data_IF_695762735053
#
_entry.id   IF_695762735053
#
_cell.length_a   1.000
_cell.length_b   1.000
_cell.length_c   1.000
_cell.angle_alpha   90.00
_cell.angle_beta   90.00
_cell.angle_gamma   90.00
#
_symmetry.space_group_name_H-M   'P 1'
#
loop_
_entity.id
_entity.type
_entity.pdbx_description
1 polymer ?
#
# COMPACT_ATOMS: atom_id res chain seq x y z
N UNK A 1 -30.36 -17.37 4.05
CA UNK A 1 -28.56 -17.41 4.41
C UNK A 1 -28.15 -16.08 3.84
N UNK A 2 -27.11 -15.22 4.78
CA UNK A 2 -26.64 -14.16 4.17
C UNK A 2 -25.29 -14.74 3.54
N UNK A 3 -25.60 -14.56 1.94
CA UNK A 3 -24.66 -14.50 0.91
C UNK A 3 -23.28 -13.08 1.41
N UNK A 4 -22.53 -14.22 1.81
CA UNK A 4 -20.93 -13.19 2.32
C UNK A 4 -20.46 -12.91 0.62
N UNK A 5 -20.18 -12.21 0.01
CA UNK A 5 -19.58 -12.73 -1.09
C UNK A 5 -18.39 -12.27 -0.84
N UNK A 6 -17.32 -13.16 -1.26
CA UNK A 6 -16.08 -12.97 -0.75
C UNK A 6 -15.53 -12.19 -1.82
N UNK A 7 -14.85 -11.06 -1.15
CA UNK A 7 -14.76 -10.14 -1.74
C UNK A 7 -12.80 -9.63 -1.80
N UNK A 8 -12.37 -10.73 -1.22
CA UNK A 8 -10.65 -11.17 -1.13
C UNK A 8 -10.48 -12.10 -2.07
N UNK A 9 -9.29 -11.56 -2.45
CA UNK A 9 -8.67 -12.18 -3.51
C UNK A 9 -7.86 -13.72 -2.68
N UNK A 10 -7.50 -12.97 -1.56
CA UNK A 10 -6.67 -13.81 -0.51
C UNK A 10 -7.44 -13.89 0.39
N UNK A 11 -8.07 -15.07 1.34
CA UNK A 11 -8.19 -15.42 3.07
C UNK A 11 -6.84 -16.37 3.01
N UNK A 12 -6.71 -16.07 4.66
CA UNK A 12 -5.64 -16.93 4.94
C UNK A 12 -5.81 -18.99 4.63
N UNK A 13 -7.09 -18.80 5.25
CA UNK A 13 -7.30 -19.99 5.54
C UNK A 13 -7.20 -20.72 3.53
N UNK A 14 -7.87 -20.27 2.56
CA UNK A 14 -7.04 -20.64 1.53
C UNK A 14 -5.98 -20.62 0.55
N UNK A 15 -4.83 -20.44 1.78
CA UNK A 15 -3.00 -19.85 1.50
C UNK A 15 -2.68 -21.45 1.52
N UNK A 16 -3.57 -21.98 2.92
CA UNK A 16 -3.54 -23.31 3.99
C UNK A 16 -3.75 -24.39 3.30
N UNK A 17 -5.04 -24.14 2.69
CA UNK A 17 -5.35 -25.27 1.70
C UNK A 17 -4.84 -25.62 0.45
N UNK A 18 -3.88 -25.07 0.08
CA UNK A 18 -2.81 -25.71 -1.05
C UNK A 18 -1.87 -25.97 -0.59
N UNK A 19 -1.48 -27.22 -1.06
CA UNK A 19 0.24 -27.67 -0.70
C UNK A 19 1.23 -26.86 -1.04
N UNK A 20 2.21 -26.63 -0.33
CA UNK A 20 3.45 -25.91 -0.57
C UNK A 20 4.13 -25.76 -2.04
N UNK A 21 4.21 -26.97 -2.91
CA UNK A 21 4.19 -27.66 -4.03
C UNK A 21 4.00 -26.66 -5.14
N UNK A 22 2.09 -26.68 -4.54
CA UNK A 22 1.17 -26.24 -5.72
C UNK A 22 1.48 -24.61 -5.78
N UNK A 23 2.03 -23.80 -4.48
CA UNK A 23 1.54 -22.65 -4.29
C UNK A 23 3.39 -21.90 -5.08
N UNK A 24 4.61 -23.06 -4.83
CA UNK A 24 5.35 -22.72 -5.89
C UNK A 24 5.38 -22.78 -7.55
N UNK A 25 4.43 -24.11 -7.51
CA UNK A 25 4.21 -24.13 -9.40
C UNK A 25 3.85 -22.86 -9.70
N UNK A 26 2.69 -22.33 -8.49
CA UNK A 26 1.73 -20.86 -9.28
C UNK A 26 2.79 -19.92 -9.24
N UNK A 27 3.63 -20.09 -8.42
CA UNK A 27 4.75 -18.88 -8.57
C UNK A 27 5.79 -18.87 -9.95
N UNK A 28 6.24 -20.23 -10.29
CA UNK A 28 7.32 -20.27 -10.95
C UNK A 28 6.54 -20.09 -12.46
N UNK A 29 5.26 -20.67 -12.65
CA UNK A 29 4.97 -20.65 -13.84
C UNK A 29 4.13 -19.38 -14.44
N UNK A 30 4.06 -18.55 -13.89
CA UNK A 30 3.44 -16.98 -13.92
C UNK A 30 4.55 -15.75 -13.47
N UNK A 31 5.44 -15.54 -13.26
CA UNK A 31 6.85 -14.89 -12.88
C UNK A 31 7.18 -14.77 -14.24
N UNK A 32 6.94 -13.33 -14.64
CA UNK A 32 7.66 -12.87 -15.92
C UNK A 32 9.21 -12.20 -15.77
N UNK A 33 9.98 -13.55 -15.82
CA UNK A 33 11.48 -13.40 -15.29
C UNK A 33 12.18 -13.65 -16.37
N UNK A 34 11.63 -13.84 -17.42
CA UNK A 34 12.82 -14.07 -18.75
C UNK A 34 13.91 -13.57 -18.72
N UNK A 35 13.78 -12.26 -19.19
CA UNK A 35 14.51 -11.21 -19.51
C UNK A 35 15.32 -11.23 -18.33
N UNK A 36 15.15 -10.98 -16.72
CA UNK A 36 16.29 -10.91 -15.84
C UNK A 36 17.17 -12.30 -15.87
N UNK A 37 16.45 -13.58 -16.02
CA UNK A 37 16.93 -14.78 -16.23
C UNK A 37 18.53 -14.80 -17.42
N UNK A 38 17.40 -14.43 -18.96
CA UNK A 38 18.61 -14.52 -19.79
C UNK A 38 19.57 -13.46 -19.65
N UNK A 39 19.41 -12.26 -19.11
CA UNK A 39 20.58 -11.04 -18.48
C UNK A 39 21.70 -11.87 -17.88
N UNK A 40 21.04 -12.79 -16.77
CA UNK A 40 21.99 -13.36 -15.69
C UNK A 40 22.94 -14.48 -16.52
N UNK A 41 22.27 -15.65 -17.22
CA UNK A 41 22.85 -16.22 -18.37
C UNK A 41 24.07 -15.74 -19.27
N UNK A 42 23.56 -14.82 -20.15
CA UNK A 42 24.49 -14.29 -20.69
C UNK A 42 25.69 -13.72 -19.95
N UNK A 43 25.79 -13.02 -19.05
CA UNK A 43 26.73 -12.54 -18.03
C UNK A 43 27.75 -13.87 -17.17
N UNK A 44 26.75 -14.94 -17.38
CA UNK A 44 27.90 -15.97 -17.12
C UNK A 44 28.28 -16.28 -17.85
N UNK A 45 28.11 -16.31 -19.55
CA UNK A 45 28.40 -16.97 -20.54
C UNK A 45 28.90 -18.29 -20.52
N UNK A 46 30.43 -18.51 -21.00
CA UNK A 46 30.49 -20.20 -21.26
C UNK A 46 31.54 -20.54 -19.71
N UNK A 47 30.86 -19.85 -18.30
CA UNK A 47 31.73 -20.00 -17.45
C UNK A 47 31.38 -21.64 -16.46
N UNK A 48 31.59 -21.65 -15.80
CA UNK A 48 31.67 -23.06 -14.75
C UNK A 48 29.58 -23.34 -15.05
N UNK A 49 29.36 -24.33 -14.89
CA UNK A 49 27.53 -24.27 -14.93
C UNK A 49 27.10 -25.48 -13.67
N UNK A 50 27.81 -25.47 -12.72
CA UNK A 50 27.98 -26.65 -11.26
C UNK A 50 26.43 -26.12 -10.50
N UNK A 51 25.71 -25.16 -11.13
CA UNK A 51 24.71 -24.59 -10.41
C UNK A 51 23.63 -23.71 -11.22
N UNK A 52 22.70 -24.40 -12.22
CA UNK A 52 22.22 -23.38 -13.04
C UNK A 52 21.98 -22.24 -12.73
N UNK A 53 21.61 -21.06 -13.08
CA UNK A 53 21.07 -20.28 -12.62
C UNK A 53 19.40 -19.91 -12.52
N UNK A 54 18.67 -20.88 -13.07
CA UNK A 54 17.30 -20.76 -13.40
C UNK A 54 17.14 -21.83 -12.03
N UNK A 55 17.91 -22.97 -11.84
CA UNK A 55 17.62 -23.62 -10.81
C UNK A 55 17.63 -22.99 -9.24
N UNK A 56 18.97 -22.01 -9.24
CA UNK A 56 19.33 -21.48 -8.03
C UNK A 56 18.20 -20.32 -7.87
N UNK A 57 17.92 -19.27 -8.96
CA UNK A 57 16.50 -18.13 -8.92
C UNK A 57 15.56 -19.35 -8.29
N UNK A 58 14.68 -20.29 -8.75
CA UNK A 58 13.71 -21.09 -8.38
C UNK A 58 13.54 -21.46 -7.07
N UNK A 59 14.82 -21.92 -6.34
CA UNK A 59 15.08 -22.09 -5.15
C UNK A 59 14.67 -21.06 -4.06
N UNK A 60 15.60 -19.69 -4.86
CA UNK A 60 15.09 -18.65 -3.62
C UNK A 60 14.08 -18.19 -3.81
N UNK A 61 12.85 -17.90 -4.80
CA UNK A 61 11.44 -18.18 -4.83
C UNK A 61 10.60 -19.20 -4.20
N UNK A 62 11.45 -20.13 -4.38
CA UNK A 62 10.60 -21.58 -3.26
C UNK A 62 11.24 -21.06 -1.51
N UNK A 63 12.38 -20.57 -1.64
CA UNK A 63 12.64 -20.22 0.13
C UNK A 63 11.15 -18.79 0.36
N UNK A 64 10.74 -17.98 -0.38
CA UNK A 64 9.71 -17.24 0.05
C UNK A 64 8.63 -17.86 -0.21
N UNK A 65 8.41 -18.78 -0.81
CA UNK A 65 7.13 -19.20 -0.83
C UNK A 65 6.71 -20.47 0.12
N UNK A 66 8.00 -20.92 0.72
CA UNK A 66 7.82 -21.69 1.97
C UNK A 66 8.46 -20.96 3.31
N UNK A 67 8.71 -19.72 3.01
CA UNK A 67 9.02 -19.07 4.08
C UNK A 67 10.26 -19.24 5.14
N UNK A 68 11.07 -19.85 4.51
CA UNK A 68 11.85 -19.80 4.54
C UNK A 68 13.19 -19.00 5.37
N UNK A 69 13.13 -18.90 6.50
CA UNK A 69 13.80 -17.79 7.66
C UNK A 69 15.45 -16.93 7.19
N UNK A 70 16.23 -18.43 6.73
CA UNK A 70 17.39 -17.97 6.00
C UNK A 70 17.77 -18.91 4.90
N UNK A 71 18.83 -18.92 4.35
CA UNK A 71 19.31 -19.54 3.12
C UNK A 71 19.60 -20.86 3.47
N UNK A 72 20.28 -21.20 4.95
CA UNK A 72 20.49 -22.55 5.39
C UNK A 72 19.34 -23.26 5.73
N UNK A 73 17.96 -22.78 6.23
CA UNK A 73 16.80 -23.32 6.49
C UNK A 73 16.24 -24.31 4.41
N UNK A 74 16.39 -22.96 3.92
CA UNK A 74 16.18 -23.38 2.38
C UNK A 74 16.96 -24.50 1.80
N UNK A 75 18.68 -24.46 2.11
CA UNK A 75 19.46 -25.37 2.06
C UNK A 75 19.55 -26.86 2.74
N UNK A 76 18.52 -27.23 3.56
CA UNK A 76 18.91 -27.87 4.53
C UNK A 76 17.29 -28.60 3.96
N UNK A 77 16.32 -28.11 3.59
CA UNK A 77 14.89 -28.17 3.02
C UNK A 77 15.13 -29.01 1.48
N UNK A 78 15.75 -28.52 0.96
CA UNK A 78 16.41 -28.72 -0.64
C UNK A 78 17.10 -30.16 -0.46
N UNK A 79 18.04 -30.45 0.49
CA UNK A 79 18.92 -31.63 0.55
C UNK A 79 17.70 -32.51 0.89
N UNK A 80 16.96 -32.53 1.91
CA UNK A 80 16.01 -33.83 2.44
C UNK A 80 14.86 -33.69 0.81
N UNK A 81 14.66 -32.58 0.34
CA UNK A 81 13.37 -32.75 -0.59
C UNK A 81 13.68 -33.03 -2.32
N UNK A 82 13.53 -34.21 -2.69
CA UNK A 82 14.18 -34.10 -3.74
C UNK A 82 13.06 -34.17 -4.93
N UNK A 83 11.70 -33.60 -4.58
CA UNK A 83 10.70 -33.19 -5.17
C UNK A 83 10.61 -31.83 -5.28
N UNK A 84 11.07 -30.99 -4.44
CA UNK A 84 11.38 -29.63 -4.63
C UNK A 84 12.41 -29.02 -4.88
N UNK A 85 14.10 -30.00 -5.15
CA UNK A 85 14.58 -29.54 -6.24
C UNK A 85 14.70 -30.12 -7.66
N UNK A 86 13.63 -31.12 -8.16
CA UNK A 86 13.58 -31.47 -8.91
C UNK A 86 12.69 -29.94 -9.63
N UNK A 87 11.52 -29.47 -8.88
CA UNK A 87 10.68 -28.31 -9.51
C UNK A 87 11.56 -27.05 -9.50
N UNK A 88 12.29 -27.08 -8.80
CA UNK A 88 13.30 -26.04 -8.80
C UNK A 88 14.21 -26.10 -10.14
N UNK A 89 14.25 -27.37 -10.52
CA UNK A 89 15.21 -27.87 -11.76
C UNK A 89 16.52 -27.76 -11.56
N UNK A 90 16.76 -28.59 -10.30
CA UNK A 90 18.07 -29.01 -9.88
C UNK A 90 18.13 -30.90 -10.66
N UNK A 91 19.20 -30.94 -10.88
CA UNK A 91 19.72 -32.46 -11.28
C UNK A 91 19.60 -33.39 -10.57
N UNK A 92 18.52 -34.09 -10.13
CA UNK A 92 18.28 -35.00 -9.12
C UNK A 92 19.61 -36.12 -9.53
N UNK A 93 19.99 -36.81 -10.04
CA UNK A 93 21.38 -37.71 -10.54
C UNK A 93 22.56 -36.78 -9.72
N UNK A 94 22.58 -35.77 -9.30
CA UNK A 94 23.88 -35.28 -8.37
C UNK A 94 23.31 -35.12 -6.87
N UNK A 95 22.22 -36.11 -6.87
CA UNK A 95 21.65 -36.17 -5.26
C UNK A 95 21.78 -34.83 -4.45
N UNK A 96 22.09 -34.98 -2.95
CA UNK A 96 22.64 -33.34 -1.95
C UNK A 96 23.65 -32.55 -2.87
N UNK A 97 24.70 -33.43 -3.48
CA UNK A 97 25.18 -32.16 -4.12
C UNK A 97 24.84 -31.46 -5.62
N UNK A 98 23.90 -31.83 -5.82
CA UNK A 98 23.06 -30.18 -6.65
C UNK A 98 22.62 -29.38 -5.93
N UNK A 99 22.54 -29.19 -4.43
CA UNK A 99 22.08 -28.28 -3.70
C UNK A 99 23.37 -27.02 -3.73
N UNK A 100 23.38 -26.25 -3.77
CA UNK A 100 24.05 -25.42 -3.87
C UNK A 100 24.85 -24.96 -2.38
N UNK A 101 25.86 -24.58 -2.29
CA UNK A 101 26.12 -24.39 -0.95
C UNK A 101 25.91 -22.51 -0.51
N UNK A 102 26.27 -22.64 0.49
CA UNK A 102 25.58 -20.84 1.07
C UNK A 102 26.19 -19.53 0.23
N UNK A 103 27.67 -19.87 -0.21
CA UNK A 103 27.77 -18.94 -0.74
C UNK A 103 28.10 -17.90 -2.67
N UNK A 104 27.25 -19.47 -3.08
CA UNK A 104 26.46 -19.45 -4.39
C UNK A 104 25.34 -18.80 -4.09
N UNK A 105 24.56 -18.71 -3.35
CA UNK A 105 23.36 -17.98 -3.32
C UNK A 105 23.67 -16.13 -2.49
N UNK A 106 24.91 -16.01 -1.99
CA UNK A 106 25.15 -14.94 -1.21
C UNK A 106 25.66 -14.62 -2.53
N UNK A 107 26.41 -15.00 -3.23
CA UNK A 107 26.91 -14.22 -4.51
C UNK A 107 25.75 -13.97 -5.85
N UNK A 108 24.99 -15.11 -5.69
CA UNK A 108 23.25 -14.78 -6.43
C UNK A 108 22.73 -13.75 -6.06
N UNK A 109 22.41 -13.65 -4.99
CA UNK A 109 21.47 -12.08 -4.27
C UNK A 109 22.49 -10.94 -4.33
N UNK A 110 23.89 -11.19 -4.21
CA UNK A 110 24.47 -9.80 -5.01
C UNK A 110 24.63 -9.52 -6.21
N UNK A 111 24.27 -10.33 -6.95
CA UNK A 111 23.92 -10.09 -8.68
C UNK A 111 22.40 -9.27 -8.69
N UNK A 112 21.61 -9.97 -8.21
CA UNK A 112 20.16 -9.62 -8.09
C UNK A 112 20.11 -7.94 -7.32
N UNK A 113 20.77 -7.74 -6.48
CA UNK A 113 20.84 -6.56 -5.83
C UNK A 113 21.27 -5.65 -7.13
N UNK A 114 22.42 -6.02 -7.63
CA UNK A 114 23.06 -5.31 -8.40
C UNK A 114 22.22 -5.58 -9.92
N UNK A 115 21.35 -5.46 -10.40
CA UNK A 115 20.22 -6.11 -11.23
C UNK A 115 18.69 -5.73 -10.77
N UNK A 116 19.11 -4.71 -9.88
CA UNK A 116 17.43 -4.17 -9.04
C UNK A 116 16.64 -3.64 -9.88
N UNK A 117 16.60 -2.88 -10.70
CA UNK A 117 16.23 -2.48 -11.57
C UNK A 117 15.05 -3.08 -12.53
N UNK A 118 15.67 -4.65 -12.86
CA UNK A 118 15.09 -5.51 -13.71
C UNK A 118 14.31 -6.53 -12.89
N UNK A 119 14.55 -6.72 -11.48
CA UNK A 119 13.57 -7.46 -10.94
C UNK A 119 12.58 -6.55 -10.60
N UNK A 120 12.84 -5.23 -10.66
CA UNK A 120 11.23 -4.12 -9.89
C UNK A 120 10.19 -3.71 -11.20
N UNK A 121 11.08 -4.57 -12.91
CA UNK A 121 10.17 -4.74 -13.87
C UNK A 121 9.11 -5.85 -14.05
N UNK A 122 10.27 -6.66 -13.35
CA UNK A 122 8.90 -8.23 -13.19
C UNK A 122 7.37 -7.48 -12.29
N UNK A 123 7.80 -6.82 -10.96
CA UNK A 123 6.95 -6.41 -9.93
C UNK A 123 6.05 -6.05 -11.08
N UNK A 124 6.67 -4.95 -11.77
CA UNK A 124 5.76 -3.57 -12.27
C UNK A 124 4.32 -4.53 -13.37
N UNK A 125 5.25 -5.74 -14.17
CA UNK A 125 4.28 -6.49 -14.82
C UNK A 125 3.59 -7.25 -14.68
N UNK A 126 3.95 -7.92 -13.23
CA UNK A 126 2.67 -8.43 -12.79
C UNK A 126 1.84 -7.43 -12.31
N UNK A 127 2.09 -5.99 -12.01
CA UNK A 127 0.66 -5.42 -11.60
C UNK A 127 -0.08 -5.05 -12.90
N UNK A 128 0.65 -4.63 -13.98
CA UNK A 128 0.35 -4.19 -15.03
C UNK A 128 -0.88 -5.72 -15.65
N UNK A 129 -0.57 -7.06 -15.92
CA UNK A 129 -0.84 -8.24 -15.79
C UNK A 129 -2.40 -8.56 -14.92
N UNK A 130 -2.21 -7.99 -13.34
CA UNK A 130 -3.44 -7.87 -12.61
C UNK A 130 -4.37 -7.18 -13.14
N UNK A 131 -3.99 -5.86 -13.56
CA UNK A 131 -4.73 -4.31 -14.34
C UNK A 131 -5.53 -5.21 -15.24
N UNK A 132 -4.72 -6.13 -16.10
CA UNK A 132 -5.71 -6.73 -17.48
C UNK A 132 -6.33 -7.30 -17.15
N UNK A 133 -6.40 -8.74 -16.02
CA UNK A 133 -7.06 -9.54 -15.89
C UNK A 133 -7.81 -9.50 -14.35
N UNK A 134 -7.85 -8.01 -14.06
CA UNK A 134 -8.93 -7.43 -13.13
C UNK A 134 -8.86 -6.00 -13.43
N UNK A 135 -10.44 -5.37 -14.29
CA UNK A 135 -10.08 -4.14 -14.81
C UNK A 135 -10.65 -2.75 -13.45
N UNK A 136 -11.10 -3.51 -12.60
CA UNK A 136 -11.16 -2.80 -11.11
C UNK A 136 -10.16 -2.82 -10.46
N UNK A 137 -9.35 -3.00 -10.61
CA UNK A 137 -7.64 -3.10 -9.56
C UNK A 137 -7.55 -2.10 -10.21
N UNK A 138 -7.08 -0.98 -8.87
CA UNK A 138 -6.48 0.37 -9.06
C UNK A 138 -7.40 1.26 -9.07
N UNK A 139 -8.81 0.92 -8.90
CA UNK A 139 -10.12 1.85 -8.75
C UNK A 139 -9.84 2.67 -7.29
N UNK A 140 -9.50 1.81 -6.48
CA UNK A 140 -8.99 2.30 -5.11
C UNK A 140 -8.25 2.25 -4.83
N UNK A 141 -6.83 3.31 -4.54
CA UNK A 141 -5.68 2.79 -3.90
C UNK A 141 -5.84 3.23 -2.06
N UNK A 142 -5.06 2.35 -1.68
CA UNK A 142 -4.94 2.98 -0.24
C UNK A 142 -3.08 3.10 -0.10
N UNK A 143 -2.41 4.06 0.56
CA UNK A 143 -1.31 4.32 1.00
C UNK A 143 -1.03 3.79 2.51
N UNK A 144 0.19 3.23 2.91
CA UNK A 144 0.75 3.36 4.28
C UNK A 144 1.99 2.90 4.02
N UNK A 145 2.81 3.45 5.27
CA UNK A 145 3.81 3.18 5.68
C UNK A 145 4.31 2.35 6.97
N UNK A 146 4.96 1.07 7.08
CA UNK A 146 5.27 0.38 7.95
C UNK A 146 6.62 0.62 8.40
N UNK A 147 7.01 0.41 9.24
CA UNK A 147 8.35 -0.06 10.35
C UNK A 147 8.99 -1.17 9.95
N UNK A 148 10.30 -1.38 9.89
CA UNK A 148 10.99 -2.41 9.75
C UNK A 148 12.04 -2.33 10.58
N UNK A 149 11.87 -2.79 11.68
CA UNK A 149 13.20 -2.58 12.39
C UNK A 149 14.63 -4.08 12.46
N UNK A 150 15.15 -3.43 12.39
CA UNK A 150 16.92 -3.74 12.06
C UNK A 150 17.25 -4.58 13.68
N UNK A 151 17.36 -5.82 13.31
CA UNK A 151 18.14 -6.41 15.02
C UNK A 151 19.36 -5.95 15.48
N UNK A 152 19.84 -5.39 14.46
CA UNK A 152 21.24 -4.42 15.21
C UNK A 152 21.03 -3.24 15.72
N UNK A 153 22.27 -3.39 16.82
CA UNK A 153 22.25 -2.12 17.42
C UNK A 153 22.63 -1.00 16.66
N UNK A 154 22.00 0.19 16.81
CA UNK A 154 22.25 1.58 16.16
C UNK A 154 23.68 2.21 16.36
N UNK A 155 23.95 2.87 15.36
CA UNK A 155 25.64 3.28 15.53
C UNK A 155 24.91 3.96 17.46
N UNK A 156 26.46 3.56 18.00
CA UNK A 156 26.90 4.80 19.18
C UNK A 156 27.41 6.66 19.07
N UNK A 157 27.99 6.27 18.01
CA UNK A 157 28.68 7.26 17.35
C UNK A 157 28.81 7.90 15.89
N UNK A 158 28.59 9.15 15.65
CA UNK A 158 28.25 9.29 13.91
C UNK A 158 29.41 9.17 13.17
N UNK A 159 30.56 7.89 13.39
CA UNK A 159 31.41 7.90 12.87
C UNK A 159 31.15 6.91 11.67
N UNK A 160 31.38 7.68 10.43
CA UNK A 160 31.25 7.15 8.89
C UNK A 160 32.18 5.40 9.13
N UNK A 161 31.32 4.57 9.18
CA UNK A 161 32.29 3.01 9.22
C UNK A 161 32.02 2.35 7.57
N UNK A 162 33.06 2.32 7.41
CA UNK A 162 33.67 1.37 5.71
C UNK A 162 32.38 0.33 5.55
N UNK A 163 31.50 0.74 4.36
CA UNK A 163 30.37 -0.36 4.18
C UNK A 163 30.91 -2.11 3.62
N UNK A 164 30.71 -2.93 5.12
CA UNK A 164 30.71 -4.28 4.88
C UNK A 164 29.96 -5.03 4.58
N UNK A 165 28.72 -4.49 4.14
CA UNK A 165 27.98 -5.50 3.68
C UNK A 165 27.21 -6.26 4.62
N UNK A 166 27.52 -6.51 6.55
CA UNK A 166 27.22 -7.32 7.10
C UNK A 166 26.52 -6.61 8.44
N UNK A 167 26.54 -5.05 8.28
CA UNK A 167 26.02 -3.97 9.44
C UNK A 167 25.33 -3.27 8.69
N UNK A 168 23.96 -2.65 9.39
CA UNK A 168 22.82 -1.61 8.87
C UNK A 168 23.76 -0.23 9.11
N UNK A 169 24.49 -0.23 8.09
CA UNK A 169 24.92 0.91 8.08
C UNK A 169 24.53 1.97 7.50
N UNK A 170 23.32 1.46 6.86
CA UNK A 170 22.83 2.95 5.74
C UNK A 170 21.32 2.65 6.79
N UNK A 171 21.03 1.84 7.81
CA UNK A 171 19.48 2.65 8.47
C UNK A 171 20.05 3.56 9.36
N UNK A 172 19.01 3.96 9.84
CA UNK A 172 18.45 5.38 11.18
C UNK A 172 17.33 4.88 11.89
N UNK A 173 17.26 6.24 12.53
CA UNK A 173 16.11 6.08 13.82
C UNK A 173 14.79 6.17 12.89
N UNK A 174 13.73 5.66 13.18
CA UNK A 174 12.45 6.71 12.84
C UNK A 174 11.47 6.83 14.13
N UNK A 175 10.62 8.03 14.64
CA UNK A 175 9.72 8.06 15.27
C UNK A 175 8.32 7.71 14.67
N UNK A 176 7.22 7.07 14.99
CA UNK A 176 5.81 7.29 14.82
C UNK A 176 5.20 7.13 16.03
N UNK A 177 4.85 8.79 16.01
CA UNK A 177 3.21 9.31 17.27
C UNK A 177 2.25 8.95 17.20
N UNK A 178 1.44 8.51 18.12
CA UNK A 178 0.30 7.98 17.97
C UNK A 178 -0.42 8.66 19.11
N UNK A 179 -1.38 10.04 18.47
CA UNK A 179 -2.16 10.16 19.57
C UNK A 179 -3.81 10.27 19.20
N UNK A 180 -4.11 10.05 20.37
CA UNK A 180 -6.06 9.77 20.23
C UNK A 180 -6.49 10.10 21.62
N UNK A 181 -7.62 10.31 21.58
CA UNK A 181 -8.94 10.61 22.53
C UNK A 181 -9.13 9.41 23.09
N UNK A 182 -9.24 8.68 24.29
CA UNK A 182 -10.29 8.09 24.90
C UNK A 182 -11.65 8.30 24.54
N UNK A 183 -12.26 6.80 24.66
CA UNK A 183 -14.03 7.34 24.99
C UNK A 183 -14.38 8.35 26.34
N UNK A 184 -13.50 8.55 27.29
CA UNK A 184 -13.76 9.23 28.55
C UNK A 184 -13.05 10.55 28.14
N UNK A 185 -12.52 10.86 27.20
CA UNK A 185 -12.24 12.47 26.80
C UNK A 185 -10.97 12.71 27.16
N UNK A 186 -10.26 11.50 27.94
CA UNK A 186 -8.64 11.78 28.09
C UNK A 186 -7.76 11.49 26.70
N UNK A 187 -6.64 12.03 26.83
CA UNK A 187 -5.27 11.70 25.36
C UNK A 187 -4.63 10.63 26.05
N UNK A 188 -4.32 9.95 24.87
CA UNK A 188 -3.06 9.43 24.95
C UNK A 188 -2.17 9.71 24.04
N UNK A 189 -0.90 9.31 24.36
CA UNK A 189 -0.26 9.11 23.18
C UNK A 189 0.99 8.01 23.57
N UNK A 190 1.06 7.52 22.43
CA UNK A 190 2.05 6.29 22.35
C UNK A 190 3.40 6.80 21.16
N UNK A 191 4.30 6.51 21.80
CA UNK A 191 5.57 7.02 20.89
C UNK A 191 6.44 5.48 20.72
N UNK A 192 6.16 5.16 19.60
CA UNK A 192 6.81 4.44 18.82
C UNK A 192 8.39 4.73 18.21
N UNK A 193 9.48 4.38 18.64
CA UNK A 193 10.81 4.94 17.71
C UNK A 193 11.47 3.24 17.58
N UNK A 194 12.35 3.08 16.42
CA UNK A 194 12.56 1.91 15.91
C UNK A 194 14.08 2.07 15.46
N UNK A 195 15.26 1.62 14.97
CA UNK A 195 16.14 1.38 14.15
C UNK A 195 15.70 0.49 13.08
N UNK A 196 15.95 0.92 11.69
CA UNK A 196 16.06 0.50 10.50
C UNK A 196 15.61 1.20 9.22
N UNK A 197 14.70 0.27 8.76
CA UNK A 197 13.92 0.87 7.36
C UNK A 197 12.73 1.14 8.07
N UNK A 198 11.83 1.39 6.41
CA UNK A 198 10.69 1.86 6.30
C UNK A 198 10.29 1.66 5.13
N UNK A 199 9.14 0.78 4.96
CA UNK A 199 8.54 0.36 3.44
C UNK A 199 6.88 1.01 3.31
N UNK A 200 7.27 1.70 2.52
CA UNK A 200 5.94 2.54 2.25
C UNK A 200 5.07 1.55 0.87
N UNK A 201 3.68 1.42 0.86
CA UNK A 201 3.07 0.54 -0.30
C UNK A 201 2.07 1.08 -0.11
N UNK A 202 1.75 1.29 -1.22
CA UNK A 202 0.73 1.53 -2.20
C UNK A 202 -0.18 0.03 -2.10
N UNK A 203 -1.44 0.00 -1.90
CA UNK A 203 -2.19 -1.46 -2.34
C UNK A 203 -3.56 -1.18 -2.96
N UNK A 204 -4.16 -1.89 -3.95
CA UNK A 204 -5.85 -1.77 -4.16
C UNK A 204 -6.36 -2.49 -2.99
N UNK A 205 -7.41 -1.64 -2.77
CA UNK A 205 -8.36 -1.83 -1.56
C UNK A 205 -9.08 -2.47 -1.60
N UNK A 206 -9.86 -3.01 -2.69
CA UNK A 206 -10.31 -4.22 -3.25
C UNK A 206 -9.67 -5.53 -2.88
N UNK A 207 -8.93 -5.61 -3.79
CA UNK A 207 -8.18 -6.94 -3.56
C UNK A 207 -7.08 -7.14 -3.12
N UNK A 208 -7.16 -6.09 -2.46
CA UNK A 208 -5.63 -6.30 -1.21
C UNK A 208 -4.06 -7.05 -2.07
N UNK A 209 -4.37 -6.46 -3.43
CA UNK A 209 -2.74 -6.67 -3.46
C UNK A 209 -1.71 -5.46 -4.32
N UNK A 210 -0.65 -5.49 -4.06
CA UNK A 210 0.69 -4.48 -4.27
C UNK A 210 0.47 -3.46 -5.77
N UNK A 211 0.64 -2.48 -5.31
CA UNK A 211 0.49 -1.44 -6.59
C UNK A 211 1.82 -0.71 -6.69
N UNK A 212 2.35 -0.52 -5.72
CA UNK A 212 3.74 0.08 -5.74
C UNK A 212 4.54 0.37 -4.63
N UNK A 213 5.53 0.63 -4.70
CA UNK A 213 6.34 0.50 -3.25
C UNK A 213 7.35 1.24 -3.28
N UNK A 214 7.97 1.57 -1.80
CA UNK A 214 9.62 1.58 -2.00
C UNK A 214 10.16 1.47 -0.11
N UNK A 215 11.64 1.28 -0.57
CA UNK A 215 12.15 0.97 1.14
C UNK A 215 12.93 2.43 1.49
N UNK A 216 12.95 2.82 2.51
CA UNK A 216 13.64 4.24 2.99
C UNK A 216 14.18 3.46 4.23
N UNK A 217 15.45 4.74 4.69
CA UNK A 217 15.29 4.70 5.78
C UNK A 217 14.45 5.15 6.67
N UNK A 218 14.17 4.99 7.83
CA UNK A 218 13.21 4.86 9.17
C UNK A 218 12.88 6.12 9.76
N UNK A 219 13.77 7.19 9.21
CA UNK A 219 13.79 8.25 9.21
C UNK A 219 12.96 9.47 8.34
N UNK A 220 12.52 8.45 6.82
CA UNK A 220 12.09 9.02 5.88
C UNK A 220 10.86 9.52 6.07
N UNK A 221 10.45 10.47 5.52
CA UNK A 221 9.19 11.03 5.70
C UNK A 221 7.93 10.38 4.50
N UNK A 222 6.87 10.31 5.28
CA UNK A 222 6.24 9.08 4.90
C UNK A 222 4.95 10.37 3.64
N UNK A 223 5.13 11.31 3.80
CA UNK A 223 4.22 12.64 2.59
C UNK A 223 5.47 12.42 1.29
N UNK A 224 6.77 13.03 1.60
CA UNK A 224 7.52 13.15 0.64
C UNK A 224 7.94 11.67 -0.08
N UNK A 225 8.09 10.50 0.26
CA UNK A 225 7.55 9.45 -0.60
C UNK A 225 6.20 9.12 -0.69
N UNK A 226 5.41 9.54 -0.52
CA UNK A 226 4.21 9.26 -1.27
C UNK A 226 3.99 10.09 -2.32
N UNK A 227 4.37 11.64 -2.75
CA UNK A 227 4.50 11.87 -3.46
C UNK A 227 5.21 11.05 -4.63
N UNK A 228 6.38 10.66 -4.62
CA UNK A 228 7.39 9.66 -5.57
C UNK A 228 6.33 8.58 -5.66
N UNK A 229 5.63 8.25 -4.77
CA UNK A 229 5.19 6.88 -4.91
C UNK A 229 4.04 7.35 -6.41
N UNK A 230 3.27 8.12 -6.21
CA UNK A 230 2.32 9.07 -7.05
C UNK A 230 3.02 9.31 -8.56
N UNK A 231 3.89 10.06 -8.37
CA UNK A 231 5.07 10.31 -9.53
C UNK A 231 5.12 9.26 -10.23
N UNK A 232 5.56 8.43 -9.75
CA UNK A 232 6.03 6.69 -10.32
C UNK A 232 5.18 5.89 -10.90
N UNK A 233 4.17 5.94 -10.15
CA UNK A 233 2.64 5.44 -10.82
C UNK A 233 2.58 6.18 -11.91
N UNK A 234 2.28 7.32 -12.09
CA UNK A 234 1.84 8.01 -13.47
C UNK A 234 2.59 7.55 -14.66
N UNK A 235 4.21 7.86 -14.51
CA UNK A 235 5.10 7.32 -14.87
C UNK A 235 5.29 5.64 -15.65
N UNK A 236 5.24 5.12 -15.08
CA UNK A 236 5.20 3.50 -15.10
C UNK A 236 3.68 2.97 -15.07
N UNK A 237 3.18 3.37 -14.92
CA UNK A 237 1.56 2.57 -14.72
C UNK A 237 0.66 3.26 -14.89
N UNK A 238 0.55 4.04 -15.82
CA UNK A 238 -0.77 4.79 -16.58
C UNK A 238 -1.92 4.36 -16.62
N UNK A 239 -2.29 3.10 -17.18
CA UNK A 239 -3.44 2.25 -17.19
C UNK A 239 -3.91 2.16 -15.25
N UNK A 240 -3.46 2.08 -14.51
CA UNK A 240 -3.78 2.23 -12.96
C UNK A 240 -4.11 3.94 -12.66
N UNK A 241 -3.29 4.66 -12.66
CA UNK A 241 -3.50 5.80 -12.67
C UNK A 241 -4.84 6.45 -13.44
N UNK A 242 -5.34 6.22 -14.82
CA UNK A 242 -6.44 6.38 -15.58
C UNK A 242 -7.36 6.01 -14.69
N UNK A 243 -7.36 4.82 -14.21
CA UNK A 243 -8.63 4.05 -13.34
C UNK A 243 -9.01 4.21 -12.41
N UNK A 244 -7.93 5.00 -11.68
CA UNK A 244 -7.90 5.56 -9.84
C UNK A 244 -9.07 6.48 -9.67
N UNK A 245 -10.00 5.91 -9.07
CA UNK A 245 -11.21 6.71 -8.60
C UNK A 245 -10.90 7.46 -7.43
N UNK A 246 -10.07 7.22 -6.09
CA UNK A 246 -9.67 7.27 -4.88
C UNK A 246 -8.47 6.83 -4.61
N UNK A 247 -7.54 7.68 -4.06
CA UNK A 247 -6.90 7.27 -2.97
C UNK A 247 -6.72 8.17 -1.68
N UNK A 248 -6.58 6.88 -0.74
CA UNK A 248 -6.87 6.43 0.70
C UNK A 248 -5.43 6.81 1.50
N UNK A 249 -4.95 7.93 2.68
CA UNK A 249 -4.28 8.18 3.16
C UNK A 249 -5.14 8.14 5.09
N UNK A 250 -3.57 7.71 5.72
CA UNK A 250 -3.60 8.55 6.92
C UNK A 250 -3.55 9.58 7.45
N UNK A 251 -3.37 10.41 8.62
CA UNK A 251 -3.42 11.32 8.95
C UNK A 251 -1.78 12.21 8.66
N UNK A 252 -1.22 11.09 8.38
CA UNK A 252 0.66 11.42 7.88
C UNK A 252 0.62 12.08 6.39
N UNK A 253 -0.38 11.90 5.58
CA UNK A 253 -0.34 11.55 4.14
C UNK A 253 -1.17 13.50 3.78
N UNK A 254 -1.58 14.49 5.28
CA UNK A 254 -2.10 15.20 5.22
C UNK A 254 -1.58 16.34 4.42
N UNK A 255 -1.09 16.67 3.54
CA UNK A 255 -0.93 17.56 2.71
C UNK A 255 -1.37 18.19 1.62
N UNK A 256 -1.35 19.65 1.76
CA UNK A 256 -2.41 20.36 0.53
C UNK A 256 -1.76 20.00 -0.85
N UNK A 257 -0.29 19.92 -1.27
CA UNK A 257 0.18 19.62 -2.50
C UNK A 257 -0.22 18.16 -3.01
N UNK A 258 -0.18 17.50 -1.71
CA UNK A 258 -0.47 15.88 -2.42
C UNK A 258 -2.20 16.02 -2.99
N UNK A 259 -2.62 16.82 -2.23
CA UNK A 259 -4.38 16.93 -2.13
C UNK A 259 -4.33 17.32 -3.55
N UNK A 260 -4.11 18.66 -3.92
CA UNK A 260 -4.02 19.10 -5.16
C UNK A 260 -3.53 18.58 -6.25
N UNK A 261 -2.47 17.46 -5.90
CA UNK A 261 -1.74 17.13 -7.26
C UNK A 261 -2.88 15.75 -7.59
N UNK A 262 -3.22 15.13 -6.38
CA UNK A 262 -3.93 13.94 -6.92
C UNK A 262 -5.53 14.44 -7.67
N UNK A 263 -5.72 15.41 -7.48
CA UNK A 263 -7.11 16.33 -7.89
C UNK A 263 -7.11 17.02 -9.32
N UNK A 264 -6.23 17.70 -9.44
CA UNK A 264 -5.90 18.23 -10.70
C UNK A 264 -5.21 18.07 -11.54
N UNK A 265 -4.39 16.89 -10.94
CA UNK A 265 -3.51 16.45 -12.14
C UNK A 265 -3.94 15.23 -12.62
N UNK A 266 -4.59 14.35 -11.95
CA UNK A 266 -5.25 13.37 -11.98
C UNK A 266 -6.32 12.59 -11.75
N UNK A 267 -7.57 13.87 -11.12
CA UNK A 267 -8.71 13.86 -11.07
C UNK A 267 -8.85 12.52 -10.32
N UNK A 268 -8.24 11.99 -9.54
CA UNK A 268 -8.08 11.30 -8.37
C UNK A 268 -8.63 11.89 -7.17
N UNK A 269 -9.83 11.21 -6.48
CA UNK A 269 -10.25 12.07 -5.38
C UNK A 269 -9.56 11.56 -3.88
N UNK A 270 -8.81 12.36 -3.13
CA UNK A 270 -8.23 12.32 -2.02
C UNK A 270 -9.08 11.76 -0.92
N UNK A 271 -8.64 10.85 -0.18
CA UNK A 271 -9.52 10.03 1.00
C UNK A 271 -8.49 10.02 1.79
N UNK A 272 -8.27 11.27 2.83
CA UNK A 272 -7.05 11.39 3.25
C UNK A 272 -7.37 11.74 4.87
N UNK A 273 -7.29 11.24 6.01
CA UNK A 273 -7.41 11.98 7.22
C UNK A 273 -7.17 12.84 7.77
N UNK A 274 -7.62 14.02 8.08
CA UNK A 274 -7.09 15.61 8.64
C UNK A 274 -6.62 15.94 10.02
N UNK A 275 -4.95 16.82 9.99
CA UNK A 275 -4.66 17.05 11.18
C UNK A 275 -5.69 18.51 11.39
N UNK A 276 -6.10 18.26 12.98
CA UNK A 276 -6.04 19.54 13.22
C UNK A 276 -5.10 20.62 13.43
N UNK A 277 -4.69 21.63 12.62
CA UNK A 277 -3.81 22.64 12.81
C UNK A 277 -3.87 23.82 12.93
N UNK A 278 -5.06 24.64 13.39
CA UNK A 278 -5.53 25.22 14.39
C UNK A 278 -5.37 25.48 15.73
N UNK A 279 -4.87 26.76 15.88
CA UNK A 279 -3.99 26.93 17.62
C UNK A 279 -4.73 27.65 18.06
N UNK A 280 -5.61 28.83 17.13
CA UNK A 280 -6.36 29.95 17.93
C UNK A 280 -7.28 29.12 19.37
N UNK A 281 -7.97 28.08 19.45
CA UNK A 281 -8.27 27.95 19.82
C UNK A 281 -10.00 28.10 19.53
N UNK A 282 -10.05 28.02 18.38
CA UNK A 282 -11.28 28.26 17.35
C UNK A 282 -12.00 26.80 17.05
N UNK A 283 -13.43 26.82 17.48
CA UNK A 283 -13.94 25.54 16.69
C UNK A 283 -14.34 25.35 15.19
N UNK A 284 -14.36 26.48 15.01
CA UNK A 284 -14.53 26.49 13.48
C UNK A 284 -14.56 28.45 12.61
N UNK A 285 -14.39 28.12 11.38
CA UNK A 285 -14.31 29.61 10.73
C UNK A 285 -15.16 30.12 9.89
N UNK A 286 -15.31 31.62 9.95
CA UNK A 286 -16.18 32.36 9.41
C UNK A 286 -15.98 31.69 7.33
N UNK A 287 -16.72 31.25 6.64
CA UNK A 287 -16.96 30.90 5.22
C UNK A 287 -16.42 32.65 4.62
N UNK A 288 -15.71 32.44 3.59
CA UNK A 288 -15.58 33.88 3.01
C UNK A 288 -16.93 34.37 2.42
N UNK A 289 -17.06 35.46 2.44
CA UNK A 289 -18.21 36.37 1.97
C UNK A 289 -19.65 35.46 2.53
N UNK A 290 -19.25 35.25 3.58
CA UNK A 290 -20.94 34.71 4.74
C UNK A 290 -20.89 35.52 6.33
N UNK A 291 -21.99 35.70 6.49
CA UNK A 291 -22.11 35.93 8.00
C UNK A 291 -22.44 35.44 9.30
N UNK A 292 -23.22 34.34 8.44
CA UNK A 292 -23.68 33.21 9.47
C UNK A 292 -22.96 31.99 9.38
N UNK A 293 -22.31 31.79 8.31
CA UNK A 293 -21.85 30.15 7.70
C UNK A 293 -20.54 30.38 8.09
N UNK A 294 -20.30 28.76 8.69
CA UNK A 294 -19.15 28.65 9.73
C UNK A 294 -18.16 27.19 8.97
N UNK A 295 -17.38 26.84 9.12
CA UNK A 295 -16.64 25.36 9.06
C UNK A 295 -16.02 24.96 10.00
N UNK A 296 -15.70 23.82 10.32
CA UNK A 296 -14.78 23.36 11.08
C UNK A 296 -13.37 23.10 10.83
N UNK A 297 -12.19 22.32 11.10
CA UNK A 297 -11.14 21.85 10.59
C UNK A 297 -11.41 20.60 9.70
N UNK A 298 -12.03 19.98 10.01
CA UNK A 298 -12.55 18.54 9.28
C UNK A 298 -13.30 18.72 8.05
N UNK A 299 -13.94 20.05 7.49
CA UNK A 299 -14.52 20.40 6.94
C UNK A 299 -15.96 20.08 6.40
N UNK A 300 -16.56 19.91 7.63
CA UNK A 300 -18.33 19.80 8.39
C UNK A 300 -18.53 21.88 8.45
N UNK A 301 -19.45 21.82 7.30
CA UNK A 301 -20.34 22.79 7.79
C UNK A 301 -21.14 23.26 8.09
N UNK A 302 -21.59 24.51 8.96
CA UNK A 302 -22.21 24.79 9.71
C UNK A 302 -23.33 26.31 9.33
N UNK A 303 -24.17 26.23 9.70
CA UNK A 303 -25.08 27.56 9.74
C UNK A 303 -25.65 28.15 10.78
N UNK A 304 -25.42 29.25 11.10
CA UNK A 304 -26.04 29.69 12.09
C UNK A 304 -27.75 30.81 11.92
N UNK A 305 -28.48 30.35 13.02
CA UNK A 305 -29.63 31.22 12.81
C UNK A 305 -29.65 32.47 13.03
N UNK A 306 -30.21 33.66 12.28
CA UNK A 306 -29.63 34.86 12.14
C UNK A 306 -30.80 35.79 13.85
N UNK A 307 -31.45 34.94 13.90
CA UNK A 307 -32.20 35.03 14.95
C UNK A 307 -32.01 34.69 16.36
N UNK A 308 -31.92 33.60 16.49
CA UNK A 308 -31.63 32.71 17.46
C UNK A 308 -29.84 32.32 17.99
N UNK A 309 -29.02 32.44 16.96
CA UNK A 309 -28.06 32.24 16.62
C UNK A 309 -27.36 30.43 17.50
N UNK A 310 -28.48 29.90 17.05
CA UNK A 310 -28.39 28.25 16.90
C UNK A 310 -27.85 27.96 15.77
N UNK A 311 -26.48 26.94 16.20
CA UNK A 311 -25.73 26.06 15.56
C UNK A 311 -26.52 25.00 14.56
N UNK A 312 -26.67 24.72 13.27
CA UNK A 312 -27.00 23.79 12.29
C UNK A 312 -26.12 23.27 11.55
N UNK A 313 -25.55 21.63 11.97
CA UNK A 313 -24.97 20.92 10.44
C UNK A 313 -25.53 21.34 9.29
N UNK A 314 -24.88 21.60 8.22
CA UNK A 314 -25.64 22.17 7.07
C UNK A 314 -25.34 20.71 6.18
N UNK A 315 -26.45 20.36 4.97
CA UNK A 315 -26.72 19.15 4.37
C UNK A 315 -25.56 18.78 3.21
N UNK A 316 -24.80 18.35 3.52
CA UNK A 316 -23.84 17.65 1.81
C UNK A 316 -25.01 17.78 0.63
N UNK A 317 -24.90 18.38 0.01
CA UNK A 317 -25.79 18.70 -1.33
C UNK A 317 -24.95 17.88 -2.59
N UNK A 318 -23.91 17.71 -2.72
CA UNK A 318 -23.13 16.78 -3.91
C UNK A 318 -21.94 18.08 -4.15
N UNK A 319 -21.12 17.22 -4.89
CA UNK A 319 -20.05 17.75 -5.80
C UNK A 319 -20.40 18.03 -7.08
N UNK A 320 -20.42 19.52 -7.56
CA UNK A 320 -20.54 19.94 -8.82
C UNK A 320 -19.22 20.27 -9.77
N UNK A 321 -18.59 19.28 -10.56
CA UNK A 321 -17.48 19.09 -11.08
C UNK A 321 -17.13 20.37 -11.87
N UNK A 322 -17.87 20.59 -12.97
CA UNK A 322 -17.87 22.08 -13.62
C UNK A 322 -17.12 23.23 -12.87
N UNK A 323 -17.85 23.23 -11.55
CA UNK A 323 -17.60 24.45 -10.95
C UNK A 323 -16.96 24.76 -9.82
N UNK A 324 -15.94 22.91 -9.83
CA UNK A 324 -15.56 23.09 -8.68
C UNK A 324 -15.29 23.21 -7.54
N UNK A 325 -17.26 23.06 -6.78
CA UNK A 325 -17.77 23.47 -5.69
C UNK A 325 -18.68 21.92 -5.09
N UNK A 326 -18.07 22.60 -3.47
CA UNK A 326 -19.34 21.62 -2.80
C UNK A 326 -20.85 22.48 -2.86
N UNK A 327 -21.87 21.55 -2.97
CA UNK A 327 -22.86 22.26 -2.33
C UNK A 327 -23.40 21.88 -0.99
N UNK A 328 -23.65 22.90 -0.46
CA UNK A 328 -24.74 22.94 1.00
C UNK A 328 -25.79 23.23 1.09
N UNK A 329 -27.07 22.12 1.55
CA UNK A 329 -28.41 22.97 1.61
C UNK A 329 -28.56 23.54 3.03
N UNK A 330 -29.46 24.12 3.06
CA UNK A 330 -29.86 24.62 3.81
C UNK A 330 -30.88 23.78 4.66
N UNK A 331 -30.20 23.26 5.86
CA UNK A 331 -30.87 21.91 6.94
C UNK A 331 -32.42 22.08 7.53
N UNK A 332 -32.62 22.95 7.34
CA UNK A 332 -34.36 23.45 8.08
C UNK A 332 -34.91 22.82 7.09
N UNK A 333 -34.44 23.57 5.85
CA UNK A 333 -35.24 23.11 4.11
C UNK A 333 -35.57 21.55 3.84
N UNK A 334 -34.11 20.96 4.36
CA UNK A 334 -32.84 19.41 3.43
C UNK A 334 -34.38 18.51 4.46
N UNK A 335 -33.94 18.77 5.67
CA UNK A 335 -34.66 17.69 6.62
C UNK A 335 -35.75 18.25 7.61
N UNK A 336 -36.60 19.43 6.85
CA UNK A 336 -37.79 19.94 7.74
C UNK A 336 -37.38 20.11 9.67
N UNK A 337 -36.59 21.18 9.30
CA UNK A 337 -36.26 21.70 10.86
C UNK A 337 -36.99 23.00 11.21
N UNK A 338 -37.28 23.26 11.80
CA UNK A 338 -37.93 24.38 12.04
C UNK A 338 -36.65 25.59 12.18
N UNK A 339 -36.87 26.52 11.86
CA UNK A 339 -35.86 28.26 12.01
C UNK A 339 -36.53 29.38 11.91
N UNK A 340 -36.14 30.17 12.88
CA UNK A 340 -36.97 30.98 13.16
C UNK A 340 -36.45 31.99 12.26
N UNK A 341 -35.03 31.90 11.78
CA UNK A 341 -34.41 33.16 11.23
C UNK A 341 -34.52 32.97 9.58
N UNK A 342 -35.34 32.19 9.02
CA UNK A 342 -35.56 31.63 7.72
C UNK A 342 -35.57 33.03 6.88
N UNK A 343 -36.38 33.99 7.02
CA UNK A 343 -36.74 35.00 6.11
C UNK A 343 -36.05 36.18 6.28
N UNK A 344 -34.89 36.10 7.06
CA UNK A 344 -34.09 36.67 7.17
C UNK A 344 -32.82 36.18 6.43
N UNK A 345 -32.31 35.08 6.10
CA UNK A 345 -31.37 34.38 5.83
C UNK A 345 -31.07 34.30 4.37
N UNK A 346 -30.39 34.91 4.22
CA UNK A 346 -29.30 35.78 2.84
C UNK A 346 -28.83 34.43 1.89
N UNK A 347 -28.57 33.11 2.67
CA UNK A 347 -27.90 31.89 2.47
C UNK A 347 -29.02 30.93 1.08
N UNK A 348 -30.05 31.81 1.28
CA UNK A 348 -31.03 31.22 0.11
C UNK A 348 -31.69 29.80 -0.36
N UNK A 349 -31.37 28.98 0.77
CA UNK A 349 -31.68 27.69 0.91
C UNK A 349 -30.77 26.82 0.85
N UNK A 350 -29.75 27.56 0.39
CA UNK A 350 -28.31 26.63 -0.09
C UNK A 350 -27.23 27.38 -0.32
N UNK A 351 -25.32 26.82 0.08
CA UNK A 351 -24.79 27.67 -0.27
C UNK A 351 -24.12 26.78 -1.45
N UNK A 352 -22.98 27.08 -2.36
CA UNK A 352 -21.81 26.60 -2.68
C UNK A 352 -20.00 27.19 -2.71
N UNK A 353 -19.74 26.27 -2.23
CA UNK A 353 -18.21 26.59 -1.30
C UNK A 353 -17.15 26.22 -2.68
N UNK A 354 -16.45 26.85 -2.91
CA UNK A 354 -15.51 26.01 -4.31
C UNK A 354 -14.04 25.08 -3.15
N UNK A 355 -13.88 24.46 -4.12
CA UNK A 355 -12.63 24.38 -3.29
C UNK A 355 -11.41 25.27 -2.77
N UNK A 356 -11.37 26.19 -4.19
CA UNK A 356 -10.15 27.20 -3.73
C UNK A 356 -10.12 27.98 -2.45
N UNK A 357 -11.01 27.64 -1.71
CA UNK A 357 -11.30 28.52 -0.17
C UNK A 357 -10.13 27.71 0.39
N UNK A 358 -10.48 26.46 0.50
CA UNK A 358 -9.00 25.54 0.90
C UNK A 358 -9.23 24.16 0.78
N UNK A 359 -8.25 24.40 -0.49
CA UNK A 359 -8.22 23.40 -0.54
C UNK A 359 -7.41 22.11 -0.26
N UNK A 360 -7.37 22.05 1.55
CA UNK A 360 -6.78 20.89 2.23
C UNK A 360 -7.88 20.26 3.06
N UNK A 361 -9.00 21.26 3.24
CA UNK A 361 -10.42 20.91 4.01
C UNK A 361 -11.12 20.68 2.84
N UNK A 362 -11.83 21.28 1.88
CA UNK A 362 -12.57 20.76 0.53
C UNK A 362 -12.16 20.16 -0.25
N UNK A 363 -12.61 19.59 -0.46
CA UNK A 363 -12.14 18.02 -1.76
C UNK A 363 -13.02 17.64 -2.58
N UNK A 364 -12.68 17.03 -3.61
CA UNK A 364 -13.54 16.85 -4.45
C UNK A 364 -14.72 15.35 -4.26
N UNK A 365 -14.39 15.35 -3.09
CA UNK A 365 -15.10 14.08 -2.05
C UNK A 365 -15.20 14.90 -0.66
N UNK A 366 -16.40 15.57 0.12
CA UNK A 366 -16.54 16.05 1.05
C UNK A 366 -16.17 15.06 2.55
N UNK A 367 -15.31 15.41 3.05
CA UNK A 367 -15.07 14.99 4.22
C UNK A 367 -15.95 14.75 5.09
N UNK A 368 -17.16 15.40 5.54
CA UNK A 368 -18.08 15.30 5.74
C UNK A 368 -19.09 14.29 5.17
N UNK A 369 -19.08 13.87 4.27
CA UNK A 369 -19.92 12.91 3.85
C UNK A 369 -19.62 11.43 3.88
N UNK A 370 -20.74 10.57 4.11
CA UNK A 370 -20.86 9.34 4.08
C UNK A 370 -19.72 8.98 3.19
N UNK A 371 -19.65 8.75 2.39
CA UNK A 371 -19.30 8.39 1.07
C UNK A 371 -17.38 8.54 1.25
N UNK A 372 -17.42 9.58 2.05
CA UNK A 372 -16.09 10.00 2.15
C UNK A 372 -15.75 8.38 3.61
N UNK A 373 -16.47 8.75 4.32
CA UNK A 373 -16.22 7.59 6.03
C UNK A 373 -16.60 6.25 4.67
N UNK A 374 -17.26 6.04 4.48
CA UNK A 374 -17.60 4.82 3.65
C UNK A 374 -15.92 4.58 2.57
N UNK A 375 -15.60 5.31 2.30
CA UNK A 375 -14.01 4.56 1.48
C UNK A 375 -12.84 5.11 2.38
N UNK A 376 -12.62 5.57 3.15
CA UNK A 376 -11.79 5.96 4.29
C UNK A 376 -11.85 4.39 5.26
N UNK A 377 -13.22 4.04 5.28
CA UNK A 377 -12.67 2.24 6.25
C UNK A 377 -11.97 1.57 5.23
N UNK A 378 -11.66 1.47 3.77
CA UNK A 378 -10.84 0.66 2.85
C UNK A 378 -9.26 1.21 3.18
N UNK A 379 -9.00 1.88 4.17
CA UNK A 379 -7.70 2.01 4.16
C UNK A 379 -7.24 0.68 5.35
N UNK A 380 -7.66 -0.13 5.97
CA UNK A 380 -7.55 -1.04 6.78
C UNK A 380 -6.92 -2.17 5.64
N UNK A 381 -7.13 -2.61 4.25
CA UNK A 381 -6.54 -3.36 3.13
C UNK A 381 -5.27 -3.33 3.51
N UNK A 382 -4.69 -1.98 3.57
CA UNK A 382 -3.17 -1.48 3.43
C UNK A 382 -2.28 -2.51 4.66
N UNK A 383 -3.17 -2.46 5.63
CA UNK A 383 -3.09 -2.73 6.82
C UNK A 383 -2.94 -4.35 7.15
N UNK A 384 -3.82 -5.00 6.16
CA UNK A 384 -4.10 -6.44 6.15
C UNK A 384 -2.90 -6.75 5.07
N UNK A 385 -2.14 -6.32 4.21
CA UNK A 385 -0.81 -6.23 3.13
C UNK A 385 0.20 -6.52 3.97
N UNK A 386 0.33 -5.35 5.01
CA UNK A 386 1.36 -5.27 5.91
C UNK A 386 1.23 -7.10 6.50
N UNK A 387 0.24 -7.22 7.61
CA UNK A 387 0.12 -8.46 8.29
C UNK A 387 0.91 -9.36 7.39
N UNK A 388 0.18 -9.93 6.39
CA UNK A 388 0.86 -10.66 5.35
C UNK A 388 2.02 -10.58 5.02
N UNK A 389 2.85 -9.45 5.27
CA UNK A 389 4.24 -9.26 5.37
C UNK A 389 4.81 -9.86 6.27
N UNK A 390 4.48 -9.29 7.35
CA UNK A 390 5.04 -9.77 8.57
C UNK A 390 4.78 -11.21 8.85
N UNK A 391 3.68 -11.43 8.93
CA UNK A 391 3.65 -13.12 9.57
C UNK A 391 3.78 -14.17 8.01
N UNK A 392 3.51 -13.93 6.69
CA UNK A 392 3.74 -14.93 5.91
C UNK A 392 5.08 -14.97 5.37
N UNK A 393 5.87 -13.81 5.08
CA UNK A 393 6.73 -13.20 4.56
C UNK A 393 7.92 -13.38 5.60
N UNK A 394 7.58 -13.27 6.78
CA UNK A 394 8.78 -13.24 8.19
C UNK A 394 9.56 -11.92 8.28
N UNK A 395 8.87 -10.52 7.58
CA UNK A 395 9.61 -9.50 8.26
C UNK A 395 9.29 -9.40 9.84
N UNK A 396 8.60 -9.89 10.60
CA UNK A 396 8.69 -9.30 12.09
C UNK A 396 9.78 -9.99 12.34
N UNK A 397 10.59 -11.23 11.98
CA UNK A 397 11.27 -11.94 12.83
C UNK A 397 12.52 -12.61 11.58
N UNK A 398 13.01 -11.17 11.05
CA UNK A 398 14.31 -11.00 10.25
C UNK A 398 15.70 -10.70 10.12
N UNK A 399 16.61 -11.26 9.94
CA UNK A 399 18.01 -11.00 10.12
C UNK A 399 18.74 -10.32 9.02
N UNK A 400 17.95 -9.61 8.01
CA UNK A 400 17.97 -8.87 6.71
C UNK A 400 19.02 -7.85 7.39
N UNK A 401 20.20 -7.32 6.72
CA UNK A 401 20.94 -6.29 6.81
C UNK A 401 21.63 -5.57 5.90
N UNK A 402 21.49 -4.03 5.78
CA UNK A 402 21.24 -3.20 4.52
C UNK A 402 20.10 -2.99 3.80
N UNK A 403 20.11 -2.03 3.61
CA UNK A 403 18.89 -1.47 2.64
C UNK A 403 18.62 -2.25 1.24
N UNK A 404 19.45 -1.80 0.66
CA UNK A 404 19.76 -3.21 -0.51
C UNK A 404 19.07 -4.50 -0.71
N UNK A 405 19.53 -4.89 0.62
CA UNK A 405 19.39 -6.27 0.66
C UNK A 405 17.62 -6.67 0.98
N UNK A 406 17.49 -5.66 2.00
CA UNK A 406 15.81 -5.34 2.35
C UNK A 406 14.88 -4.94 1.45
N UNK A 407 15.43 -4.26 0.31
CA UNK A 407 14.70 -3.90 -0.83
C UNK A 407 14.42 -5.05 -2.00
N UNK A 408 15.48 -5.68 -2.15
CA UNK A 408 15.48 -6.99 -3.02
C UNK A 408 14.33 -8.05 -2.40
N UNK A 409 14.50 -7.78 -0.59
CA UNK A 409 13.30 -9.13 -0.05
C UNK A 409 12.19 -8.60 -0.41
N UNK A 410 11.77 -7.18 0.15
CA UNK A 410 10.68 -7.11 -0.30
C UNK A 410 9.65 -7.06 -1.33
N UNK A 411 10.94 -6.59 -2.49
CA UNK A 411 10.29 -7.12 -3.81
C UNK A 411 10.02 -8.45 -4.29
N UNK A 412 11.02 -9.09 -3.81
CA UNK A 412 10.67 -10.82 -3.77
C UNK A 412 9.32 -11.10 -3.33
N UNK A 413 9.36 -10.60 -2.16
CA UNK A 413 7.75 -10.88 -1.19
C UNK A 413 6.52 -10.85 -1.90
N UNK A 414 6.80 -9.10 -2.56
CA UNK A 414 5.78 -8.49 -3.37
C UNK A 414 5.19 -9.02 -4.58
N UNK A 415 6.45 -9.81 -5.63
CA UNK A 415 6.20 -10.50 -6.58
C UNK A 415 5.52 -11.51 -6.53
N UNK A 416 6.19 -12.46 -5.59
CA UNK A 416 5.59 -13.78 -5.11
C UNK A 416 3.76 -13.73 -5.13
N UNK A 417 3.57 -12.35 -3.88
CA UNK A 417 1.99 -12.07 -4.06
C UNK A 417 1.13 -12.08 -4.90
N UNK A 418 2.06 -10.97 -5.82
CA UNK A 418 1.23 -11.14 -6.96
C UNK A 418 1.02 -11.79 -8.18
N UNK A 419 2.16 -12.99 -8.30
CA UNK A 419 2.52 -14.10 -9.14
C UNK A 419 1.83 -15.59 -9.03
N UNK A 420 1.45 -15.39 -7.33
CA UNK A 420 0.38 -16.22 -7.83
C UNK A 420 -1.00 -15.29 -7.45
N UNK A 421 -1.15 -14.97 -7.30
CA UNK A 421 -2.34 -14.11 -7.98
C UNK A 421 -2.97 -13.99 -9.10
N UNK A 422 -1.92 -14.14 -10.08
CA UNK A 422 -2.21 -14.40 -11.41
C UNK A 422 -1.93 -15.48 -11.75
N UNK A 423 -1.54 -16.35 -11.25
CA UNK A 423 -1.84 -17.65 -11.59
C UNK A 423 -2.95 -18.21 -11.11
N UNK A 424 -3.20 -17.90 -10.05
CA UNK A 424 -4.76 -18.10 -9.48
C UNK A 424 -5.83 -17.92 -10.80
N UNK A 425 -5.63 -16.42 -10.68
CA UNK A 425 -6.73 -15.45 -11.76
C UNK A 425 -6.77 -16.83 -12.96
N UNK A 426 -5.46 -17.28 -13.51
CA UNK A 426 -5.20 -17.91 -14.72
C UNK A 426 -5.94 -19.59 -14.30
N UNK A 427 -5.55 -20.15 -13.38
CA UNK A 427 -5.76 -21.12 -13.58
C UNK A 427 -7.34 -21.20 -13.32
N UNK A 428 -7.74 -20.45 -12.28
CA UNK A 428 -9.45 -20.37 -12.23
C UNK A 428 -9.91 -20.19 -13.20
N UNK A 429 -9.31 -19.59 -14.74
CA UNK A 429 -10.25 -19.13 -15.29
C UNK A 429 -10.30 -20.51 -16.71
N UNK A 430 -9.69 -21.49 -15.83
CA UNK A 430 -10.29 -22.50 -16.55
C UNK A 430 -11.67 -23.42 -16.19
N UNK A 431 -12.68 -22.29 -14.68
CA UNK A 431 -13.62 -22.68 -14.28
C UNK A 431 -14.26 -21.23 -14.15
N UNK A 432 -14.64 -21.13 -15.39
CA UNK A 432 -15.60 -19.88 -15.17
C UNK A 432 -15.48 -18.95 -13.66
N UNK A 433 -14.60 -18.00 -13.90
CA UNK A 433 -14.60 -16.53 -12.62
C UNK A 433 -15.97 -16.10 -12.85
N UNK A 434 -17.19 -16.87 -13.82
CA UNK A 434 -18.52 -15.69 -13.91
C UNK A 434 -19.19 -17.10 -12.59
N UNK A 435 -18.98 -18.55 -12.14
CA UNK A 435 -19.43 -19.49 -11.49
C UNK A 435 -18.79 -19.43 -10.24
N UNK A 436 -18.52 -18.25 -9.68
CA UNK A 436 -18.16 -17.85 -7.93
C UNK A 436 -19.19 -17.28 -8.04
N UNK A 437 -20.15 -16.58 -8.77
CA UNK A 437 -21.19 -15.53 -8.48
C UNK A 437 -22.58 -16.58 -9.36
N UNK A 438 -22.40 -17.80 -9.68
CA UNK A 438 -23.75 -18.15 -10.05
C UNK A 438 -24.47 -19.19 -9.29
N UNK A 439 -25.07 -19.27 -8.04
CA UNK A 439 -25.80 -20.56 -7.77
C UNK A 439 -25.91 -21.47 -8.35
N UNK A 440 -25.91 -22.78 -7.74
CA UNK A 440 -26.44 -24.33 -7.75
C UNK A 440 -27.48 -24.07 -6.75
#
# INVERSE_FOLDING_TARGET
>A
MAIIPQKQLFGWQEVEELGDLQRLLLVLNYLPDEELIEKLEQERGKGRDDYPIRAVWNSILAGVVYQHPSIESLRRELRRNAQLREVCGFDLWFGERAVPPAYVYTRFCRKLMCCQEEVNKIFFRLVEEVKTLLPDFGRVLAIDSKAISSLARGPKDNKTQKFDGRRDSDADFGKKEYRGQKKNGTWWEKVIFWFGYKLHLVVDAVYELPVNFSVTRASASDIKEGHKLVDRMSEQQPKIMDGCEFFIGDKGYDDTKLIVKLWDKHQIKPVIDIRNSWRDGEETRLLAGKKTIVYDYRGTVYCYCPKTNKRLEMAFGGFEKDRETLKYRCPARHYGLECKGMDECRSGGGIRIPLAENRRIFTPLARSSYKSAMYYRKRTAVERVNSRLDEAYGFEKHFIRGKQKMELRCTLALMAMLAMAVGRIREKQGINLRSLVAAV
#
